data_IF_137943197898
#
_entry.id   IF_137943197898
#
_cell.length_a   1.000
_cell.length_b   1.000
_cell.length_c   1.000
_cell.angle_alpha   90.00
_cell.angle_beta   90.00
_cell.angle_gamma   90.00
#
_symmetry.space_group_name_H-M   'P 1'
#
loop_
_entity.id
_entity.type
_entity.pdbx_description
1 polymer ?
#
# COMPACT_ATOMS: atom_id res chain seq x y z
N UNK A 1 -13.37 37.64 25.97
CA UNK A 1 -13.00 35.93 25.77
C UNK A 1 -13.72 35.66 24.82
N UNK A 2 -13.52 35.93 24.09
CA UNK A 2 -14.25 35.74 22.82
C UNK A 2 -13.72 34.46 21.55
N UNK A 3 -14.58 33.07 22.56
CA UNK A 3 -14.40 32.00 22.44
C UNK A 3 -15.20 31.08 21.28
N UNK A 4 -14.98 32.05 19.68
CA UNK A 4 -15.50 31.88 18.74
C UNK A 4 -14.39 31.48 17.97
N UNK A 5 -13.09 30.29 17.78
CA UNK A 5 -12.76 29.58 16.68
C UNK A 5 -13.78 28.70 16.32
N UNK A 6 -15.00 29.51 15.63
CA UNK A 6 -14.95 28.57 14.89
C UNK A 6 -14.69 28.17 13.67
N UNK A 7 -13.28 27.23 13.79
CA UNK A 7 -11.71 26.96 12.76
C UNK A 7 -12.46 26.87 11.56
N UNK A 8 -11.80 27.84 10.79
CA UNK A 8 -11.86 28.41 9.22
C UNK A 8 -10.90 27.58 9.20
N UNK A 9 -11.13 26.50 8.28
CA UNK A 9 -10.53 24.95 7.52
C UNK A 9 -8.82 26.07 7.18
N UNK A 10 -7.87 25.46 7.71
CA UNK A 10 -6.66 26.19 7.14
C UNK A 10 -5.97 25.28 5.89
N UNK A 11 -5.55 25.92 4.88
CA UNK A 11 -4.76 25.20 4.05
C UNK A 11 -3.07 24.66 4.55
N UNK A 12 -3.06 24.83 5.91
CA UNK A 12 -1.81 24.35 7.10
C UNK A 12 -2.20 23.23 7.18
N UNK A 13 -3.75 22.68 7.33
CA UNK A 13 -3.59 21.30 7.83
C UNK A 13 -3.92 20.99 6.88
N UNK A 14 -4.06 20.60 5.52
CA UNK A 14 -4.68 20.19 4.50
C UNK A 14 -3.29 19.58 4.20
N UNK A 15 -2.04 20.53 4.14
CA UNK A 15 -0.83 20.08 4.09
C UNK A 15 -0.46 18.93 4.83
N UNK A 16 -0.23 19.27 6.33
CA UNK A 16 0.17 18.48 7.55
C UNK A 16 -0.44 16.46 7.09
N UNK A 17 -1.90 16.62 6.69
CA UNK A 17 -2.68 15.98 6.01
C UNK A 17 -1.95 14.90 5.03
N UNK A 18 -1.64 15.80 3.88
CA UNK A 18 -0.80 14.96 2.79
C UNK A 18 0.63 14.57 3.11
N UNK A 19 1.41 14.98 4.49
CA UNK A 19 2.37 15.13 4.56
C UNK A 19 2.34 13.25 5.29
N UNK A 20 1.18 13.32 6.33
CA UNK A 20 0.94 12.63 7.09
C UNK A 20 0.87 10.97 5.98
N UNK A 21 -0.19 11.39 5.05
CA UNK A 21 -0.39 10.39 4.46
C UNK A 21 0.93 9.82 3.60
N UNK A 22 1.43 10.59 3.20
CA UNK A 22 2.34 9.86 2.59
C UNK A 22 4.03 9.56 3.30
N UNK A 23 3.63 10.03 4.93
CA UNK A 23 4.81 8.90 5.73
C UNK A 23 3.69 7.80 5.69
N UNK A 24 2.61 7.81 5.84
CA UNK A 24 2.09 6.44 6.44
C UNK A 24 1.87 5.47 4.89
N UNK A 25 2.12 5.47 4.14
CA UNK A 25 2.03 5.11 2.87
C UNK A 25 3.96 4.29 2.39
N UNK A 26 4.61 5.31 2.40
CA UNK A 26 6.16 5.34 2.70
C UNK A 26 6.18 3.91 4.34
N UNK A 27 5.95 4.16 5.04
CA UNK A 27 5.88 2.98 5.91
C UNK A 27 5.55 1.88 5.64
N UNK A 28 4.56 1.80 5.22
CA UNK A 28 3.65 0.57 4.07
C UNK A 28 4.43 -0.11 3.55
N UNK A 29 4.97 0.62 2.34
CA UNK A 29 6.28 -0.40 1.43
C UNK A 29 7.15 -0.32 2.26
N UNK A 30 7.53 0.39 2.81
CA UNK A 30 8.89 -0.39 3.96
C UNK A 30 8.46 -1.86 4.47
N UNK A 31 7.48 -1.73 5.25
CA UNK A 31 6.99 -2.81 5.37
C UNK A 31 6.83 -4.03 4.58
N UNK A 32 6.34 -3.80 3.51
CA UNK A 32 5.67 -4.71 2.56
C UNK A 32 7.13 -5.44 1.23
N UNK A 33 8.42 -4.21 1.77
CA UNK A 33 9.77 -4.62 1.07
C UNK A 33 10.51 -5.77 2.33
N UNK A 34 10.38 -5.32 3.58
CA UNK A 34 11.15 -6.48 4.39
C UNK A 34 9.72 -7.49 3.96
N UNK A 35 8.46 -8.12 3.62
CA UNK A 35 8.10 -9.01 4.10
C UNK A 35 8.41 -9.66 2.31
N UNK A 36 8.31 -9.13 2.09
CA UNK A 36 8.52 -9.74 0.25
C UNK A 36 10.30 -10.13 -0.26
N UNK A 37 11.19 -9.62 1.08
CA UNK A 37 12.71 -10.17 1.02
C UNK A 37 12.60 -11.29 2.24
N UNK A 38 11.75 -11.76 3.13
CA UNK A 38 11.24 -12.64 3.80
C UNK A 38 11.18 -13.88 2.47
N UNK A 39 10.37 -13.54 1.87
CA UNK A 39 9.50 -14.52 1.01
C UNK A 39 10.77 -14.82 -0.39
N UNK A 40 11.47 -13.81 -0.26
CA UNK A 40 12.44 -14.43 -1.87
C UNK A 40 13.05 -15.31 -0.73
N UNK A 41 13.35 -15.25 0.46
CA UNK A 41 14.84 -16.51 1.38
C UNK A 41 14.08 -17.67 1.17
N UNK A 42 12.63 -17.50 1.54
CA UNK A 42 11.90 -18.62 1.47
C UNK A 42 11.68 -19.59 0.24
N UNK A 43 11.45 -18.59 -0.95
CA UNK A 43 11.38 -18.85 -2.11
C UNK A 43 12.84 -19.85 -2.38
N UNK A 44 14.14 -19.19 -2.08
CA UNK A 44 15.36 -19.93 -2.12
C UNK A 44 15.80 -21.21 -1.07
N UNK A 45 14.98 -21.31 -0.59
CA UNK A 45 15.07 -22.63 0.36
C UNK A 45 14.30 -23.47 0.00
N UNK A 46 12.98 -23.33 -0.51
CA UNK A 46 11.76 -24.29 -1.47
C UNK A 46 12.98 -24.76 -2.46
N UNK A 47 13.71 -23.87 -3.57
CA UNK A 47 14.59 -24.00 -4.61
C UNK A 47 15.59 -25.08 -4.36
N UNK A 48 16.14 -24.77 -3.21
CA UNK A 48 17.35 -25.64 -2.89
C UNK A 48 16.35 -27.25 -2.06
N UNK A 49 15.70 -27.13 -1.72
CA UNK A 49 15.28 -28.40 -1.30
C UNK A 49 14.59 -29.23 -2.29
N UNK A 50 14.14 -29.07 -3.22
CA UNK A 50 13.51 -29.14 -4.42
C UNK A 50 15.11 -30.11 -5.45
N UNK A 51 15.95 -29.19 -5.39
CA UNK A 51 16.66 -29.50 -5.48
C UNK A 51 17.68 -30.32 -4.97
N UNK A 52 17.68 -31.13 -3.71
CA UNK A 52 18.19 -31.58 -2.87
C UNK A 52 17.18 -33.44 -3.14
N UNK A 53 15.71 -33.24 -3.13
CA UNK A 53 15.28 -34.32 -3.18
C UNK A 53 15.25 -34.97 -4.65
N UNK A 54 15.45 -34.12 -5.73
CA UNK A 54 15.92 -34.70 -7.14
C UNK A 54 17.18 -35.25 -7.23
N UNK A 55 18.03 -34.85 -6.34
CA UNK A 55 19.34 -35.46 -6.47
C UNK A 55 19.30 -37.26 -5.71
N UNK A 56 18.07 -36.82 -4.46
CA UNK A 56 17.96 -38.05 -3.71
C UNK A 56 17.38 -39.21 -4.36
N UNK A 57 16.12 -38.87 -5.15
CA UNK A 57 15.36 -40.09 -5.94
C UNK A 57 16.23 -40.36 -7.00
N UNK A 58 17.13 -39.83 -7.74
CA UNK A 58 18.09 -40.28 -8.42
C UNK A 58 18.86 -41.57 -8.06
N UNK A 59 18.60 -42.04 -6.73
CA UNK A 59 19.28 -43.14 -5.92
C UNK A 59 18.26 -44.75 -6.38
N UNK A 60 16.82 -44.03 -5.45
CA UNK A 60 16.66 -45.44 -4.67
C UNK A 60 14.88 -44.56 -5.41
N UNK A 61 13.93 -45.35 -5.83
CA UNK A 61 12.75 -45.24 -6.73
C UNK A 61 11.19 -44.70 -6.35
N UNK A 62 10.46 -43.99 -7.10
CA UNK A 62 10.51 -43.17 -8.07
C UNK A 62 9.57 -42.22 -8.24
N UNK A 63 7.82 -42.70 -7.47
CA UNK A 63 6.74 -42.41 -7.25
C UNK A 63 6.74 -41.39 -6.48
N UNK A 64 6.85 -41.45 -4.85
CA UNK A 64 6.05 -40.99 -3.78
C UNK A 64 7.58 -39.84 -3.98
N UNK A 65 8.65 -39.53 -4.29
CA UNK A 65 9.93 -37.86 -4.76
C UNK A 65 8.88 -36.97 -5.02
N UNK A 66 8.43 -37.70 -6.71
CA UNK A 66 7.57 -37.11 -7.62
C UNK A 66 6.11 -36.33 -7.07
N UNK A 67 5.92 -36.87 -6.18
CA UNK A 67 4.43 -36.31 -5.83
C UNK A 67 4.43 -35.18 -4.68
N UNK A 68 6.12 -35.27 -3.69
CA UNK A 68 6.74 -34.47 -2.78
C UNK A 68 7.74 -33.72 -3.60
N UNK A 69 8.02 -33.48 -4.76
CA UNK A 69 8.53 -32.41 -5.58
C UNK A 69 7.32 -31.68 -5.99
N UNK A 70 5.97 -32.25 -6.51
CA UNK A 70 5.15 -31.31 -6.85
C UNK A 70 4.51 -30.53 -6.51
N UNK A 71 4.71 -31.08 -4.79
CA UNK A 71 3.98 -30.17 -4.13
C UNK A 71 4.51 -28.97 -3.43
N UNK A 72 6.37 -29.22 -3.13
CA UNK A 72 6.90 -27.89 -3.24
C UNK A 72 7.22 -27.14 -4.67
N UNK A 73 6.49 -27.59 -5.64
CA UNK A 73 7.06 -26.61 -7.09
C UNK A 73 5.67 -25.58 -7.10
N UNK A 74 4.57 -26.45 -6.42
CA UNK A 74 2.96 -25.60 -5.73
C UNK A 74 3.21 -24.56 -4.97
N UNK A 75 3.78 -24.92 -4.07
CA UNK A 75 3.99 -23.81 -2.80
C UNK A 75 5.34 -22.53 -3.67
N UNK A 76 5.97 -22.94 -3.85
CA UNK A 76 7.12 -22.34 -4.70
C UNK A 76 6.57 -21.29 -5.80
N UNK A 77 5.30 -21.82 -6.33
CA UNK A 77 4.62 -20.81 -7.56
C UNK A 77 3.74 -19.73 -6.61
N UNK A 78 2.95 -20.29 -5.40
CA UNK A 78 2.25 -19.35 -4.74
C UNK A 78 2.94 -18.51 -3.57
N UNK A 79 4.25 -18.87 -3.50
CA UNK A 79 4.67 -18.19 -2.81
C UNK A 79 5.51 -16.96 -3.84
N UNK A 80 5.56 -17.00 -4.72
CA UNK A 80 6.02 -16.09 -6.14
C UNK A 80 5.06 -15.33 -6.30
N UNK A 81 3.90 -15.66 -6.77
CA UNK A 81 2.37 -15.14 -7.57
C UNK A 81 2.55 -13.95 -5.75
N UNK A 82 2.94 -14.43 -4.29
CA UNK A 82 2.60 -13.13 -3.41
C UNK A 82 3.55 -12.44 -3.84
N UNK A 83 4.70 -12.87 -4.08
CA UNK A 83 5.89 -11.49 -4.25
C UNK A 83 5.38 -10.94 -5.03
N UNK A 84 5.15 -11.41 -6.19
CA UNK A 84 4.82 -10.32 -7.29
C UNK A 84 3.22 -9.42 -7.14
N UNK A 85 2.35 -10.10 -6.27
CA UNK A 85 1.62 -9.12 -6.28
C UNK A 85 1.97 -7.84 -4.83
N UNK A 86 2.63 -8.45 -3.48
CA UNK A 86 3.17 -7.63 -3.05
C UNK A 86 4.19 -6.20 -3.93
N UNK A 87 4.81 -6.28 -4.71
CA UNK A 87 5.69 -5.44 -5.34
C UNK A 87 4.54 -4.38 -6.35
N UNK A 88 4.35 -5.35 -7.38
CA UNK A 88 2.11 -4.28 -7.65
C UNK A 88 1.58 -3.27 -6.61
N UNK A 89 1.58 -4.10 -5.22
CA UNK A 89 1.21 -3.41 -4.41
C UNK A 89 1.87 -2.04 -4.16
N UNK A 90 3.27 -2.62 -3.63
CA UNK A 90 4.35 -1.04 -3.46
C UNK A 90 4.81 -0.06 -4.66
N UNK A 91 4.22 -0.41 -5.54
CA UNK A 91 4.39 0.35 -6.82
C UNK A 91 2.79 1.30 -6.91
N UNK A 92 2.09 0.78 -6.11
CA UNK A 92 0.84 2.11 -6.26
C UNK A 92 0.87 2.76 -5.04
N UNK A 93 1.42 2.02 -3.94
CA UNK A 93 1.47 3.13 -2.48
C UNK A 93 2.57 3.86 -2.90
N UNK A 94 3.64 3.71 -3.47
CA UNK A 94 4.56 4.89 -3.24
C UNK A 94 3.76 6.39 -4.62
N UNK A 95 3.43 5.61 -5.75
CA UNK A 95 2.96 6.47 -6.43
C UNK A 95 1.59 7.33 -6.09
N UNK A 96 0.79 6.81 -4.81
CA UNK A 96 -0.02 7.26 -4.13
C UNK A 96 0.47 8.89 -2.85
N UNK A 97 1.78 8.05 -2.42
CA UNK A 97 2.73 8.87 -1.34
C UNK A 97 3.00 9.77 -2.24
N UNK A 98 3.78 9.83 -3.70
CA UNK A 98 4.30 11.03 -4.10
C UNK A 98 3.55 12.12 -4.82
N UNK A 99 2.10 11.35 -4.67
CA UNK A 99 0.72 11.95 -5.05
C UNK A 99 0.31 12.71 -4.08
N UNK A 100 0.72 12.53 -2.84
CA UNK A 100 0.64 13.38 -1.95
C UNK A 100 1.46 13.96 -1.58
N UNK A 101 2.70 13.94 -1.52
CA UNK A 101 3.75 14.88 -1.45
C UNK A 101 3.62 16.36 -2.56
N UNK A 102 3.12 15.95 -3.76
CA UNK A 102 3.58 16.46 -4.67
C UNK A 102 2.54 17.78 -4.47
N UNK A 103 1.03 17.17 -3.53
CA UNK A 103 -0.40 17.86 -3.28
C UNK A 103 0.19 18.53 -2.46
N UNK A 104 1.17 18.33 -1.22
CA UNK A 104 1.57 19.28 -0.56
C UNK A 104 2.20 20.41 -0.34
N UNK A 105 3.04 20.03 -1.54
CA UNK A 105 3.81 21.60 -2.23
C UNK A 105 2.86 22.37 -3.16
N UNK A 106 2.31 21.97 -3.96
CA UNK A 106 0.65 22.93 -4.66
C UNK A 106 0.18 23.44 -3.37
N UNK A 107 -0.57 22.79 -2.54
CA UNK A 107 -1.49 23.39 -1.55
C UNK A 107 -0.58 24.74 -0.99
N UNK A 108 0.84 24.35 -0.45
CA UNK A 108 1.50 25.18 0.68
C UNK A 108 2.17 26.16 -0.57
N UNK A 109 1.84 26.38 -2.11
CA UNK A 109 2.68 27.53 -2.77
C UNK A 109 1.50 28.45 -3.52
N UNK A 110 0.22 27.82 -3.65
CA UNK A 110 -1.07 27.87 -4.20
C UNK A 110 -2.33 28.27 -4.22
N UNK A 111 -2.20 28.23 -2.69
CA UNK A 111 -3.75 27.88 -2.04
C UNK A 111 -3.33 28.90 -0.11
N UNK A 112 -4.08 29.95 -0.27
CA UNK A 112 -4.49 30.46 0.70
C UNK A 112 -5.72 30.43 1.76
N UNK A 113 -6.63 29.47 0.82
CA UNK A 113 -8.00 29.12 1.38
C UNK A 113 -8.11 28.33 1.96
N UNK A 114 -8.57 27.29 2.58
CA UNK A 114 -8.86 25.69 3.43
C UNK A 114 -9.69 25.18 2.94
N UNK A 115 -11.39 25.67 2.25
CA UNK A 115 -11.88 25.10 1.24
C UNK A 115 -11.44 24.75 -0.11
N UNK A 116 -10.77 25.56 -0.34
CA UNK A 116 -10.18 25.29 -1.61
C UNK A 116 -8.65 24.26 -1.46
N UNK A 117 -8.53 23.99 -0.42
CA UNK A 117 -7.18 23.13 -0.26
C UNK A 117 -7.97 22.01 0.10
N UNK A 118 -8.98 21.47 0.72
CA UNK A 118 -9.98 20.90 0.76
C UNK A 118 -10.77 20.58 -0.78
N UNK A 119 -10.84 21.07 -1.31
CA UNK A 119 -11.47 20.13 -2.64
C UNK A 119 -10.64 19.77 -3.53
N UNK A 120 -9.44 20.22 -3.19
CA UNK A 120 -8.25 19.79 -4.31
C UNK A 120 -8.01 18.03 -3.71
N UNK A 121 -7.93 18.35 -2.15
CA UNK A 121 -7.45 17.13 -1.67
C UNK A 121 -8.65 15.90 -2.09
N UNK A 122 -10.01 16.55 -1.64
CA UNK A 122 -11.07 15.69 -2.12
C UNK A 122 -11.26 15.11 -3.63
N UNK A 123 -10.80 15.89 -4.61
CA UNK A 123 -10.59 15.48 -5.84
C UNK A 123 -9.50 14.23 -6.77
N UNK A 124 -8.22 15.13 -5.72
CA UNK A 124 -6.82 14.14 -6.01
C UNK A 124 -6.90 12.36 -5.02
N UNK A 125 -8.10 12.34 -4.06
CA UNK A 125 -8.55 10.92 -3.54
C UNK A 125 -9.44 10.42 -4.53
N UNK A 126 -10.43 10.90 -4.92
CA UNK A 126 -11.04 10.37 -5.96
C UNK A 126 -10.49 9.91 -7.14
N UNK A 127 -9.64 10.57 -7.53
CA UNK A 127 -8.98 10.37 -8.93
C UNK A 127 -8.10 9.38 -8.86
N UNK A 128 -7.70 9.20 -7.64
CA UNK A 128 -6.04 7.99 -7.37
C UNK A 128 -6.78 7.05 -6.85
N UNK A 129 -7.81 6.76 -6.19
CA UNK A 129 -9.13 5.65 -5.74
C UNK A 129 -8.49 5.51 -4.20
N UNK A 130 -8.19 6.99 -3.67
CA UNK A 130 -7.01 6.64 -2.78
C UNK A 130 -7.84 5.57 -0.99
N UNK A 131 -8.80 5.93 -0.70
CA UNK A 131 -9.87 4.73 0.27
C UNK A 131 -9.08 3.01 -0.04
N UNK A 132 -8.75 2.84 -1.28
CA UNK A 132 -8.74 1.48 -1.26
C UNK A 132 -7.13 1.04 -0.82
N UNK A 133 -6.54 2.08 -0.32
CA UNK A 133 -5.29 2.03 0.42
C UNK A 133 -5.14 2.20 1.60
N UNK A 134 -6.16 2.18 2.33
CA UNK A 134 -6.32 3.08 3.98
C UNK A 134 -7.30 1.94 4.29
N UNK A 135 -6.96 0.97 5.19
CA UNK A 135 -8.16 0.03 5.37
C UNK A 135 -8.75 0.21 7.08
N UNK A 136 -7.31 0.76 7.90
CA UNK A 136 -7.35 1.21 9.45
C UNK A 136 -8.14 2.78 9.33
N UNK A 137 -7.98 3.59 8.44
CA UNK A 137 -8.29 4.95 8.20
C UNK A 137 -9.59 5.58 7.45
N UNK A 138 -9.80 6.40 7.65
CA UNK A 138 -11.47 7.26 6.99
C UNK A 138 -10.42 8.63 5.71
N UNK A 139 -10.36 8.55 4.54
CA UNK A 139 -9.66 9.68 3.99
C UNK A 139 -10.78 10.51 3.93
N UNK A 140 -10.36 11.88 3.23
CA UNK A 140 -10.99 13.48 3.41
C UNK A 140 -12.32 13.16 2.58
N UNK A 141 -11.78 12.20 0.96
CA UNK A 141 -12.66 11.90 0.45
C UNK A 141 -14.11 11.06 0.67
N UNK A 142 -13.81 10.13 1.48
CA UNK A 142 -14.66 9.45 2.41
C UNK A 142 -15.77 10.13 3.18
N UNK A 143 -14.93 10.95 4.14
CA UNK A 143 -15.76 11.82 4.85
C UNK A 143 -16.21 12.98 4.25
N UNK A 144 -15.85 13.47 3.20
CA UNK A 144 -17.23 14.65 2.36
C UNK A 144 -17.88 13.91 2.09
N UNK A 145 -18.32 12.44 1.04
CA UNK A 145 -18.92 11.89 0.75
C UNK A 145 -20.15 11.54 1.46
N UNK A 146 -19.54 10.77 2.81
CA UNK A 146 -20.66 10.95 3.60
C UNK A 146 -21.37 11.63 4.50
N UNK A 147 -20.56 13.37 4.49
CA UNK A 147 -21.26 13.68 5.12
C UNK A 147 -22.37 14.53 4.23
N UNK A 148 -22.63 14.26 2.88
CA UNK A 148 -23.37 14.90 1.99
C UNK A 148 -24.64 13.51 2.11
N UNK A 149 -24.34 12.61 2.32
CA UNK A 149 -25.50 11.07 2.05
C UNK A 149 -26.29 11.28 3.18
N UNK A 150 -25.56 11.98 4.96
CA UNK A 150 -26.08 12.43 5.36
C UNK A 150 -27.21 13.27 5.95
N UNK A 151 -27.27 14.13 4.80
CA UNK A 151 -27.76 15.99 4.42
C UNK A 151 -28.64 15.52 3.42
N UNK A 152 -28.77 14.33 2.94
CA UNK A 152 -30.37 14.23 2.13
C UNK A 152 -31.29 13.22 2.70
#
# INVERSE_FOLDING_TARGET
MDDEDGSSLSPEEFVEYCETQAGLLSGRVETMASEADELLDDIDAEIAEIRTRLDDSGTEGDDIDAAAVAELETDLDETRAVVEAKRARMVAFRELADGYVSLAEDLRSDVDDGREAMERVVRFEADADAPVYFDDRKTVYEAATEGNLDAE
#
